data_IF_828557915362
#
_entry.id   IF_828557915362
#
_cell.length_a   1.000
_cell.length_b   1.000
_cell.length_c   1.000
_cell.angle_alpha   90.00
_cell.angle_beta   90.00
_cell.angle_gamma   90.00
#
_symmetry.space_group_name_H-M   'P 1'
#
loop_
_entity.id
_entity.type
_entity.pdbx_description
1 polymer ?
#
# COMPACT_ATOMS: atom_id res chain seq x y z
N UNK A 1 11.03 0.31 -13.64
CA UNK A 1 11.18 0.08 -11.95
C UNK A 1 10.07 -0.34 -11.51
N UNK A 2 10.09 -0.85 -10.01
CA UNK A 2 9.06 -1.48 -9.27
C UNK A 2 8.46 -0.71 -8.72
N UNK A 3 6.92 0.00 -8.38
CA UNK A 3 6.02 0.64 -7.81
C UNK A 3 5.09 0.54 -6.83
N UNK A 4 4.98 0.53 -5.83
CA UNK A 4 3.64 0.24 -5.07
C UNK A 4 2.64 1.64 -4.45
N UNK A 5 2.05 1.63 -4.87
CA UNK A 5 0.73 2.45 -4.67
C UNK A 5 0.24 2.10 -3.09
N UNK A 6 -0.05 3.06 -2.50
CA UNK A 6 -0.77 2.65 -0.95
C UNK A 6 -1.90 3.64 -0.71
N UNK A 7 -2.83 2.80 -0.66
CA UNK A 7 -4.39 3.49 -0.60
C UNK A 7 -4.40 3.86 0.92
N UNK A 8 -4.60 5.00 1.55
CA UNK A 8 -5.12 5.73 3.08
C UNK A 8 -5.59 6.73 2.98
N UNK A 9 -5.99 7.12 3.98
CA UNK A 9 -6.80 8.69 4.13
C UNK A 9 -6.25 9.17 5.34
N UNK A 10 -6.37 10.19 5.67
CA UNK A 10 -6.13 11.17 6.70
C UNK A 10 -6.89 10.84 8.02
N UNK A 11 -6.09 10.68 8.84
CA UNK A 11 -6.43 10.29 10.46
C UNK A 11 -7.07 8.46 10.66
N UNK A 12 -6.37 7.85 9.60
CA UNK A 12 -6.23 6.38 9.31
C UNK A 12 -5.32 5.93 10.11
N UNK A 13 -5.26 5.32 11.31
CA UNK A 13 -4.18 4.61 12.14
C UNK A 13 -3.13 3.80 11.64
N UNK A 14 -4.35 2.54 11.42
CA UNK A 14 -3.79 1.45 10.13
C UNK A 14 -2.88 1.57 9.37
N UNK A 15 -3.28 2.75 8.29
CA UNK A 15 -2.57 3.24 7.22
C UNK A 15 -1.39 3.33 8.17
N UNK A 16 -1.43 4.41 8.82
CA UNK A 16 0.29 4.98 9.89
C UNK A 16 1.00 3.56 9.59
N UNK A 17 0.63 2.70 10.15
CA UNK A 17 1.33 1.34 10.94
C UNK A 17 1.55 0.62 9.35
N UNK A 18 1.22 0.81 7.99
CA UNK A 18 1.17 0.37 7.07
C UNK A 18 2.41 0.68 6.06
N UNK A 19 2.24 2.24 6.40
CA UNK A 19 3.22 2.70 5.63
C UNK A 19 4.52 2.67 6.70
N UNK A 20 4.64 2.64 7.90
CA UNK A 20 5.99 2.27 8.51
C UNK A 20 6.84 0.76 8.06
N UNK A 21 5.99 -0.23 8.44
CA UNK A 21 6.51 -1.49 7.83
C UNK A 21 6.77 -1.15 6.12
N UNK A 22 6.08 -0.66 5.33
CA UNK A 22 6.37 -0.27 4.11
C UNK A 22 7.55 0.24 3.80
N UNK A 23 7.95 1.04 4.30
CA UNK A 23 9.04 2.43 4.32
C UNK A 23 10.53 1.21 4.94
N UNK A 24 10.14 0.49 6.15
CA UNK A 24 11.27 -0.41 6.34
C UNK A 24 11.71 -1.48 5.23
N UNK A 25 10.95 -1.92 4.76
CA UNK A 25 11.31 -2.39 3.48
C UNK A 25 11.95 -2.00 2.17
N UNK A 26 11.15 -0.92 2.02
CA UNK A 26 11.71 0.24 1.25
C UNK A 26 13.41 0.50 1.74
N UNK A 27 14.21 0.30 2.38
CA UNK A 27 15.38 0.39 2.98
C UNK A 27 16.37 -0.36 2.46
N UNK A 28 15.09 -1.79 2.00
CA UNK A 28 16.15 -2.90 2.16
C UNK A 28 16.37 -3.67 0.39
N UNK A 29 15.08 -3.04 -0.22
CA UNK A 29 14.45 -3.10 -1.75
C UNK A 29 14.12 -2.12 -2.40
N UNK A 30 14.65 -1.93 -3.26
CA UNK A 30 14.13 -0.74 -3.65
C UNK A 30 13.39 -0.95 -4.65
N UNK A 31 12.51 0.31 -4.82
CA UNK A 31 11.29 0.23 -5.39
C UNK A 31 10.50 1.67 -4.66
N UNK A 32 9.43 2.02 -5.90
CA UNK A 32 8.70 3.38 -5.35
C UNK A 32 7.63 3.53 -4.69
N UNK A 33 7.36 4.36 -3.98
CA UNK A 33 6.05 4.78 -3.44
C UNK A 33 5.48 5.53 -3.30
N UNK A 34 4.26 5.59 -4.05
CA UNK A 34 3.31 6.37 -4.17
C UNK A 34 2.18 6.40 -2.82
N UNK A 35 2.13 7.43 -2.57
CA UNK A 35 0.79 7.46 -1.27
C UNK A 35 -0.72 8.23 -1.99
N UNK A 36 -1.38 7.31 -2.09
CA UNK A 36 -3.02 7.91 -2.64
C UNK A 36 -3.76 8.13 -1.70
N UNK A 37 -4.68 9.29 -1.29
CA UNK A 37 -5.36 9.74 -0.57
C UNK A 37 -6.52 9.49 -1.15
N UNK A 38 -7.55 8.14 -0.57
CA UNK A 38 -8.72 7.99 -1.55
C UNK A 38 -9.68 9.07 -0.69
N UNK A 39 -9.42 9.39 -0.20
CA UNK A 39 -10.49 10.40 0.47
C UNK A 39 -11.07 11.20 -0.49
N UNK A 40 -10.38 11.83 -1.90
CA UNK A 40 -10.83 13.31 -2.82
C UNK A 40 -11.20 12.20 -3.80
N UNK A 41 -12.14 10.76 -3.93
CA UNK A 41 -12.14 10.21 -5.03
C UNK A 41 -13.14 9.37 -4.40
N UNK A 42 -14.30 9.56 -5.00
CA UNK A 42 -15.49 8.67 -4.70
C UNK A 42 -15.66 6.89 -4.80
N UNK A 43 -14.93 7.26 -5.95
CA UNK A 43 -14.63 5.64 -6.88
C UNK A 43 -13.65 5.01 -5.82
N UNK A 44 -12.72 5.83 -5.29
CA UNK A 44 -11.86 4.89 -4.73
C UNK A 44 -11.97 4.70 -2.76
N UNK A 45 -12.71 5.59 -2.74
CA UNK A 45 -13.62 5.37 -1.39
C UNK A 45 -14.55 3.94 -1.14
N UNK A 46 -15.32 4.14 -2.61
CA UNK A 46 -16.21 2.94 -2.79
C UNK A 46 -15.64 1.43 -2.60
N UNK A 47 -14.07 1.89 -3.83
CA UNK A 47 -13.38 0.19 -4.03
C UNK A 47 -12.67 0.12 -2.74
N UNK A 48 -12.19 0.54 -2.23
CA UNK A 48 -10.99 0.31 -0.94
C UNK A 48 -11.64 1.15 0.37
N UNK A 49 -12.43 1.52 0.90
CA UNK A 49 -12.51 2.81 1.97
C UNK A 49 -12.72 2.25 3.16
N UNK A 50 -13.52 0.47 3.36
CA UNK A 50 -13.32 0.01 4.62
C UNK A 50 -12.17 -0.82 4.56
N UNK A 51 -10.92 -0.66 3.56
CA UNK A 51 -10.34 -2.03 3.56
C UNK A 51 -8.68 -1.30 3.50
N UNK A 52 -8.53 0.05 3.80
CA UNK A 52 -7.20 0.70 3.99
C UNK A 52 -6.64 0.36 5.23
N UNK A 53 -5.46 0.10 4.94
CA UNK A 53 -4.34 0.45 4.23
C UNK A 53 -4.12 -0.73 3.01
N UNK A 54 -4.31 -0.39 1.68
CA UNK A 54 -4.02 -1.66 0.59
C UNK A 54 -3.02 -1.00 -0.38
N UNK A 55 -2.29 -2.13 -0.45
CA UNK A 55 -0.69 -2.29 -1.40
C UNK A 55 -1.36 -2.66 -2.92
N UNK A 56 -0.53 -1.70 -3.65
CA UNK A 56 -0.94 -2.16 -5.40
C UNK A 56 0.35 -2.52 -6.00
N UNK A 57 0.87 -3.38 -6.29
CA UNK A 57 1.96 -3.25 -6.90
C UNK A 57 1.52 -2.68 -8.51
N UNK A 58 1.93 -1.86 -9.19
CA UNK A 58 1.58 -1.11 -10.40
C UNK A 58 2.23 -1.59 -11.91
N UNK A 59 3.14 -2.84 -11.46
CA UNK A 59 3.41 -3.27 -12.54
C UNK A 59 2.21 -4.65 -13.03
N UNK A 60 1.89 -5.16 -12.12
CA UNK A 60 1.28 -6.56 -12.26
C UNK A 60 -0.26 -6.18 -11.77
N UNK A 61 -1.00 -5.12 -11.35
CA UNK A 61 -2.24 -5.05 -10.34
C UNK A 61 -2.49 -6.32 -9.36
N UNK A 62 -1.22 -6.71 -8.57
CA UNK A 62 -1.49 -7.54 -7.46
C UNK A 62 -1.85 -6.57 -6.24
N UNK A 63 -2.66 -6.95 -5.49
CA UNK A 63 -3.17 -6.46 -4.10
C UNK A 63 -2.56 -6.97 -3.03
N UNK A 64 -2.29 -6.22 -1.83
CA UNK A 64 -2.70 -7.01 -0.56
C UNK A 64 -2.88 -5.94 0.25
N UNK A 65 -3.74 -6.79 1.49
CA UNK A 65 -4.47 -6.11 2.16
C UNK A 65 -4.10 -6.19 3.52
N UNK A 66 -4.83 -5.30 4.45
CA UNK A 66 -4.25 -5.05 5.59
C UNK A 66 -4.76 -6.22 6.95
N UNK A 67 -4.54 -6.91 7.21
CA UNK A 67 -3.38 -6.55 8.23
C UNK A 67 -1.83 -7.49 7.00
N UNK A 68 -1.02 -6.61 6.94
CA UNK A 68 0.26 -7.56 5.74
C UNK A 68 1.50 -7.26 7.31
N UNK A 69 2.43 -7.71 6.73
CA UNK A 69 4.08 -7.81 7.10
C UNK A 69 5.17 -7.72 5.98
N UNK A 70 6.53 -7.66 6.25
CA UNK A 70 7.41 -7.23 5.32
C UNK A 70 7.49 -8.15 4.50
N UNK A 71 7.68 -9.80 4.84
CA UNK A 71 7.48 -10.81 4.35
C UNK A 71 6.72 -10.85 2.86
N UNK A 72 5.04 -10.12 3.24
CA UNK A 72 4.15 -10.49 1.95
C UNK A 72 4.38 -9.16 1.33
N UNK A 73 4.86 -8.16 2.04
CA UNK A 73 5.17 -7.11 0.72
C UNK A 73 6.43 -7.40 -0.20
N UNK A 74 7.46 -8.20 0.06
CA UNK A 74 8.39 -8.67 -0.53
C UNK A 74 7.70 -9.25 -1.62
N UNK A 75 6.74 -10.06 -0.97
CA UNK A 75 6.40 -11.43 -2.11
C UNK A 75 5.33 -10.63 -3.05
N UNK A 76 5.38 -9.61 -2.74
CA UNK A 76 4.17 -8.97 -3.57
C UNK A 76 5.01 -8.21 -4.58
N UNK A 77 6.14 -7.80 -4.25
CA UNK A 77 6.94 -6.80 -5.14
C UNK A 77 7.91 -8.15 -6.06
N UNK A 78 7.72 -9.23 -5.75
CA UNK A 78 8.62 -9.95 -6.68
C UNK A 78 7.67 -11.49 -6.14
N UNK A 79 6.89 -11.75 -6.56
CA UNK A 79 5.99 -13.29 -6.68
C UNK A 79 6.47 -14.26 -7.46
#
# INVERSE_FOLDING_TARGET
>A
MKGIKLFSSPGCHLCELGEEILFRVQNTYKFQIEIVDISTSEELVEKYGIMIPVLLNTENGNHLYWPFNAEEIIFLLDP
#
